data_IF_972533348376
#
_entry.id   IF_972533348376
#
_cell.length_a   1.000
_cell.length_b   1.000
_cell.length_c   1.000
_cell.angle_alpha   90.00
_cell.angle_beta   90.00
_cell.angle_gamma   90.00
#
_symmetry.space_group_name_H-M   'P 1'
#
loop_
_entity.id
_entity.type
_entity.pdbx_description
1 polymer ?
#
# COMPACT_ATOMS: atom_id res chain seq x y z
N UNK A 1 1.55 32.61 -5.25
CA UNK A 1 0.17 32.36 -5.31
C UNK A 1 -0.35 32.35 -6.72
N UNK A 2 -0.23 32.85 -8.05
CA UNK A 2 -0.57 33.28 -9.14
C UNK A 2 -0.04 31.89 -9.78
N UNK A 3 0.85 31.06 -9.61
CA UNK A 3 0.83 29.01 -10.28
C UNK A 3 0.66 28.64 -9.55
N UNK A 4 0.05 28.56 -8.05
CA UNK A 4 -0.70 27.94 -7.47
C UNK A 4 -2.08 27.65 -8.00
N UNK A 5 -2.57 28.96 -7.52
CA UNK A 5 -4.32 29.04 -8.01
C UNK A 5 -4.07 28.29 -9.78
N UNK A 6 -3.40 28.88 -10.78
CA UNK A 6 -2.92 28.44 -12.02
C UNK A 6 -3.05 27.02 -11.92
N UNK A 7 -2.05 26.16 -11.36
CA UNK A 7 -2.39 24.79 -11.25
C UNK A 7 -3.12 23.99 -10.58
N UNK A 8 -4.25 24.72 -9.58
CA UNK A 8 -5.56 24.19 -9.12
C UNK A 8 -6.82 24.55 -10.05
N UNK A 9 -6.55 25.38 -10.74
CA UNK A 9 -7.73 26.04 -12.14
C UNK A 9 -7.34 24.60 -13.18
N UNK A 10 -5.93 24.58 -13.57
CA UNK A 10 -6.01 23.49 -14.57
C UNK A 10 -5.82 22.07 -13.93
N UNK A 11 -5.76 21.54 -12.71
CA UNK A 11 -5.94 20.49 -12.23
C UNK A 11 -7.45 20.07 -11.70
N UNK A 12 -8.22 21.34 -11.56
CA UNK A 12 -9.90 20.49 -12.01
C UNK A 12 -9.93 20.79 -13.51
N UNK A 13 -10.15 21.33 -14.17
CA UNK A 13 -10.30 21.28 -15.32
C UNK A 13 -10.09 19.99 -15.99
N UNK A 14 -8.58 19.44 -16.08
CA UNK A 14 -8.34 18.13 -16.44
C UNK A 14 -9.14 16.98 -15.46
N UNK A 15 -9.56 17.22 -14.09
CA UNK A 15 -10.80 15.86 -13.21
C UNK A 15 -11.98 16.15 -14.00
N UNK A 16 -12.49 17.34 -14.24
CA UNK A 16 -13.94 17.31 -14.98
C UNK A 16 -13.51 16.82 -16.59
N UNK A 17 -12.75 17.24 -17.44
CA UNK A 17 -13.18 16.80 -18.17
C UNK A 17 -12.60 14.93 -18.31
N UNK A 18 -12.02 13.95 -17.46
CA UNK A 18 -11.36 12.57 -16.97
C UNK A 18 -13.17 11.95 -17.31
N UNK A 19 -13.01 11.57 -18.24
CA UNK A 19 -14.70 10.93 -18.02
C UNK A 19 -14.96 9.50 -17.37
N UNK A 20 -13.53 8.82 -16.99
CA UNK A 20 -13.06 7.59 -16.07
C UNK A 20 -13.47 7.80 -14.35
N UNK A 21 -13.32 8.99 -14.59
CA UNK A 21 -14.48 9.34 -12.42
C UNK A 21 -15.54 9.67 -12.65
N UNK A 22 -16.35 9.43 -14.25
CA UNK A 22 -17.96 10.21 -13.84
C UNK A 22 -18.35 11.65 -13.01
N UNK A 23 -16.86 12.24 -13.32
CA UNK A 23 -16.98 13.64 -12.62
C UNK A 23 -17.58 15.42 -13.46
N UNK A 24 -18.12 14.17 -14.86
CA UNK A 24 -18.11 14.98 -15.94
C UNK A 24 -19.45 16.48 -15.62
N UNK A 25 -19.59 17.43 -15.56
CA UNK A 25 -19.68 18.52 -14.71
C UNK A 25 -20.22 18.76 -13.68
N UNK A 26 -19.42 17.58 -12.44
CA UNK A 26 -19.49 17.88 -11.55
C UNK A 26 -18.90 18.49 -10.38
N UNK A 27 -18.70 19.51 -10.40
CA UNK A 27 -17.85 20.87 -9.55
C UNK A 27 -17.93 20.25 -8.17
N UNK A 28 -18.80 19.63 -7.46
CA UNK A 28 -18.63 19.61 -6.00
C UNK A 28 -17.69 18.62 -5.81
N UNK A 29 -17.44 17.41 -6.78
CA UNK A 29 -16.55 16.26 -6.63
C UNK A 29 -14.86 16.85 -6.82
N UNK A 30 -14.80 18.02 -7.88
CA UNK A 30 -13.44 18.51 -8.06
C UNK A 30 -13.24 19.20 -6.47
N UNK A 31 -14.49 20.41 -6.04
CA UNK A 31 -14.08 21.08 -5.42
C UNK A 31 -13.77 20.43 -3.77
N UNK A 32 -14.43 19.12 -3.29
CA UNK A 32 -13.85 18.29 -2.32
C UNK A 32 -12.50 17.62 -2.67
N UNK A 33 -12.18 17.31 -3.65
CA UNK A 33 -10.93 17.19 -4.14
C UNK A 33 -9.58 17.81 -3.66
N UNK A 34 -9.93 19.04 -4.33
CA UNK A 34 -8.89 20.67 -3.85
C UNK A 34 -9.73 20.21 -1.87
N UNK A 35 -10.43 20.22 -1.71
CA UNK A 35 -10.42 21.12 -0.14
C UNK A 35 -9.90 19.97 0.72
N UNK A 36 -10.25 18.41 0.71
CA UNK A 36 -9.39 17.91 1.04
C UNK A 36 -7.94 16.97 0.83
N UNK A 37 -8.02 17.69 -0.20
CA UNK A 37 -6.68 17.35 -0.85
C UNK A 37 -5.35 18.57 -0.05
N UNK A 38 -5.70 19.50 -0.23
CA UNK A 38 -5.31 20.58 0.71
C UNK A 38 -4.80 20.23 2.11
N UNK A 39 -6.11 19.97 3.12
CA UNK A 39 -6.27 19.29 4.59
C UNK A 39 -5.03 18.23 4.53
N UNK A 40 -5.55 17.21 3.74
CA UNK A 40 -4.70 15.84 4.20
C UNK A 40 -3.21 15.73 3.53
N UNK A 41 -2.74 16.74 2.54
CA UNK A 41 -1.78 16.97 2.40
C UNK A 41 -0.53 17.48 2.93
N UNK A 42 -1.58 18.48 3.88
CA UNK A 42 -0.85 19.27 4.70
C UNK A 42 -0.54 18.55 5.69
N UNK A 43 -1.34 17.66 6.68
CA UNK A 43 -1.32 16.66 7.71
C UNK A 43 -0.44 15.45 6.85
N UNK A 44 -0.51 14.98 6.14
CA UNK A 44 1.06 14.19 5.65
C UNK A 44 1.84 15.01 5.88
N UNK A 45 2.21 16.01 4.95
CA UNK A 45 3.82 16.51 5.12
C UNK A 45 4.45 16.70 6.32
N UNK A 46 3.16 17.09 7.49
CA UNK A 46 3.80 17.44 8.70
C UNK A 46 4.20 15.95 9.64
N UNK A 47 3.32 15.00 9.64
CA UNK A 47 3.46 13.44 10.30
C UNK A 47 4.86 12.83 9.40
N UNK A 48 4.69 13.42 8.06
CA UNK A 48 6.12 12.63 7.38
C UNK A 48 7.25 13.49 7.60
N UNK A 49 7.27 14.49 7.94
CA UNK A 49 8.03 15.46 8.55
C UNK A 49 8.86 14.99 9.73
N UNK A 50 7.83 14.79 10.12
CA UNK A 50 8.39 14.48 12.28
C UNK A 50 8.37 13.28 12.25
N UNK A 51 7.77 11.96 11.83
CA UNK A 51 7.89 10.74 12.05
C UNK A 51 8.11 10.05 10.74
N UNK A 52 8.59 10.51 10.00
CA UNK A 52 8.61 9.55 8.77
C UNK A 52 7.25 9.11 7.99
N UNK A 53 7.39 8.46 6.37
CA UNK A 53 6.44 8.57 5.97
C UNK A 53 6.29 6.83 5.91
N UNK A 54 6.74 6.01 6.49
CA UNK A 54 6.27 4.86 7.03
C UNK A 54 5.29 5.10 8.16
N UNK A 55 5.38 6.08 8.82
CA UNK A 55 4.10 6.03 10.56
C UNK A 55 3.04 7.13 9.77
N UNK A 56 3.34 7.44 8.20
CA UNK A 56 2.23 8.49 8.05
C UNK A 56 0.45 7.74 7.82
N UNK A 57 -0.05 7.93 8.87
CA UNK A 57 -1.41 7.34 8.97
C UNK A 57 -2.19 7.41 7.17
N UNK A 58 -1.42 7.21 5.83
CA UNK A 58 -2.22 7.07 4.72
C UNK A 58 -3.37 6.58 4.45
N UNK A 59 -3.50 5.39 4.99
CA UNK A 59 -4.99 4.68 5.19
C UNK A 59 -6.04 5.23 5.59
N UNK A 60 -5.78 5.80 6.88
CA UNK A 60 -6.85 6.92 8.10
C UNK A 60 -7.24 7.69 6.78
N UNK A 61 -6.43 8.86 6.44
CA UNK A 61 -6.95 9.52 5.57
C UNK A 61 -7.45 9.62 4.73
N UNK A 62 -6.96 8.17 3.98
CA UNK A 62 -8.14 8.04 2.89
C UNK A 62 -9.77 7.58 3.26
N UNK A 63 -9.66 6.87 4.45
CA UNK A 63 -11.20 5.94 4.98
C UNK A 63 -11.91 7.80 5.51
N UNK A 64 -11.23 8.72 5.90
CA UNK A 64 -11.49 9.83 6.47
C UNK A 64 -12.30 11.07 5.37
N UNK A 65 -11.19 10.78 4.10
CA UNK A 65 -12.25 11.67 2.98
C UNK A 65 -13.59 10.55 2.17
N UNK A 66 -13.41 9.75 1.93
CA UNK A 66 -14.18 8.49 1.91
C UNK A 66 -15.74 8.75 2.83
N UNK A 67 -15.34 8.37 3.87
CA UNK A 67 -16.65 8.72 4.77
C UNK A 67 -17.33 10.40 4.83
N UNK A 68 -16.21 11.37 4.64
CA UNK A 68 -17.16 12.70 4.68
C UNK A 68 -17.30 12.82 3.05
N UNK A 69 -16.82 12.57 2.04
CA UNK A 69 -17.44 12.63 1.37
C UNK A 69 -18.44 11.69 0.83
N UNK A 70 -18.58 10.46 1.09
CA UNK A 70 -20.00 10.03 1.54
C UNK A 70 -21.12 10.23 1.82
N UNK A 71 -20.84 11.14 3.31
CA UNK A 71 -21.85 11.56 4.17
C UNK A 71 -22.46 13.11 3.02
N UNK A 72 -21.83 13.70 2.46
CA UNK A 72 -21.75 15.10 1.47
C UNK A 72 -22.80 14.53 0.81
N UNK A 73 -22.50 13.45 -0.11
CA UNK A 73 -23.51 12.84 -0.85
C UNK A 73 -24.67 12.54 -0.60
N UNK A 74 -24.74 11.71 0.65
CA UNK A 74 -25.95 11.37 1.17
C UNK A 74 -27.09 12.47 1.56
N UNK A 75 -26.33 13.44 2.28
CA UNK A 75 -26.56 15.18 2.53
C UNK A 75 -27.62 15.25 1.19
N UNK A 76 -27.11 15.51 0.26
CA UNK A 76 -27.59 15.77 -1.17
C UNK A 76 -28.07 14.92 -1.72
N UNK A 77 -28.72 13.78 -1.51
CA UNK A 77 -28.95 12.71 -1.88
C UNK A 77 -28.40 12.14 -3.32
N UNK A 78 -27.45 12.23 -3.21
CA UNK A 78 -26.64 11.60 -4.74
C UNK A 78 -26.23 9.82 -4.08
N UNK A 79 -27.26 9.13 -4.11
CA UNK A 79 -27.31 7.43 -3.38
C UNK A 79 -26.90 6.81 -4.76
N UNK A 80 -27.02 7.05 -6.11
CA UNK A 80 -27.10 6.25 -6.95
C UNK A 80 -25.86 5.67 -7.48
N UNK A 81 -26.02 4.46 -8.27
CA UNK A 81 -24.33 3.70 -8.23
C UNK A 81 -23.36 4.24 -8.96
N UNK A 82 -23.68 4.99 -9.83
CA UNK A 82 -22.24 6.29 -10.38
C UNK A 82 -22.16 7.07 -9.19
N UNK A 83 -22.44 7.18 -8.55
CA UNK A 83 -21.85 8.51 -7.37
C UNK A 83 -20.64 7.30 -6.19
N UNK A 84 -21.02 6.08 -6.30
CA UNK A 84 -19.77 4.93 -5.13
C UNK A 84 -18.15 5.22 -6.06
N UNK A 85 -18.22 5.12 -7.74
CA UNK A 85 -17.06 5.63 -8.35
C UNK A 85 -16.17 6.59 -8.40
N UNK A 86 -17.19 7.85 -8.12
CA UNK A 86 -17.15 9.29 -8.08
C UNK A 86 -16.56 9.25 -6.27
N UNK A 87 -17.09 9.05 -5.22
CA UNK A 87 -16.36 8.68 -4.12
C UNK A 87 -15.35 8.24 -3.83
N UNK A 88 -15.50 6.78 -4.19
CA UNK A 88 -14.04 6.19 -4.31
C UNK A 88 -12.54 7.12 -5.40
N UNK A 89 -12.95 7.19 -6.21
CA UNK A 89 -12.24 8.46 -6.86
C UNK A 89 -11.53 9.42 -6.44
N UNK A 90 -12.84 10.72 -5.60
CA UNK A 90 -12.56 11.18 -4.39
C UNK A 90 -11.20 10.79 -3.60
N UNK A 91 -11.79 9.76 -2.82
CA UNK A 91 -10.97 9.21 -1.85
C UNK A 91 -9.16 8.80 -2.84
N UNK A 92 -9.38 8.02 -3.73
CA UNK A 92 -8.00 7.59 -4.47
C UNK A 92 -6.98 8.76 -4.62
N UNK A 93 -7.74 9.77 -5.18
CA UNK A 93 -6.92 11.13 -5.99
C UNK A 93 -6.52 11.62 -4.75
N UNK A 94 -7.48 11.96 -3.25
CA UNK A 94 -6.92 12.79 -2.16
C UNK A 94 -5.93 11.91 -1.17
N UNK A 95 -5.92 10.80 -1.51
CA UNK A 95 -4.74 9.61 -0.80
C UNK A 95 -3.81 9.70 -1.46
N UNK A 96 -3.49 9.91 -3.14
CA UNK A 96 -2.38 9.69 -3.70
C UNK A 96 -1.33 11.10 -3.84
N UNK A 97 -2.33 12.51 -3.87
CA UNK A 97 -1.78 13.32 -3.49
C UNK A 97 -1.34 13.53 -2.05
N UNK A 98 -2.17 13.03 -0.82
CA UNK A 98 -1.44 12.81 0.46
C UNK A 98 -0.26 12.13 0.90
N UNK A 99 0.09 10.90 -0.05
CA UNK A 99 1.11 10.56 -0.31
C UNK A 99 2.06 11.15 -0.64
N UNK A 100 1.89 11.44 -2.09
CA UNK A 100 3.23 12.04 -2.99
C UNK A 100 3.68 13.34 -2.31
N UNK A 101 2.56 13.75 -1.49
CA UNK A 101 3.09 15.40 -0.94
C UNK A 101 3.67 15.15 0.37
N UNK A 102 3.47 14.22 1.60
CA UNK A 102 4.20 13.75 2.64
C UNK A 102 5.51 12.97 2.09
N UNK A 103 5.64 12.34 0.96
CA UNK A 103 7.35 11.64 0.64
C UNK A 103 7.93 12.93 -0.18
N UNK A 104 7.57 13.71 -0.81
CA UNK A 104 8.05 14.77 -1.41
C UNK A 104 8.45 15.68 0.18
N UNK A 105 7.86 16.16 1.07
CA UNK A 105 8.68 16.98 2.04
C UNK A 105 9.47 16.38 2.95
N UNK A 106 9.53 14.99 2.75
CA UNK A 106 10.94 14.41 3.50
C UNK A 106 11.89 14.09 2.44
N UNK A 107 11.81 13.99 1.39
CA UNK A 107 13.12 14.10 0.17
C UNK A 107 13.41 15.52 -0.19
N UNK A 108 12.72 16.38 0.46
CA UNK A 108 13.21 17.65 0.30
C UNK A 108 14.18 18.05 1.10
N UNK A 109 13.93 17.50 2.32
CA UNK A 109 14.59 17.28 3.91
C UNK A 109 15.93 16.45 3.83
N UNK A 110 15.55 15.40 3.32
CA UNK A 110 16.94 14.60 2.76
C UNK A 110 17.86 15.34 1.87
N UNK A 111 17.25 15.88 0.76
CA UNK A 111 17.96 16.01 -0.60
C UNK A 111 18.52 18.15 0.13
N UNK A 112 18.09 18.57 0.80
CA UNK A 112 18.49 19.61 1.71
C UNK A 112 19.89 18.94 2.49
N UNK A 113 19.99 17.96 3.39
CA UNK A 113 21.45 17.52 3.98
C UNK A 113 22.54 17.20 2.99
N UNK A 114 21.82 16.30 2.41
CA UNK A 114 23.05 15.90 1.28
C UNK A 114 23.42 16.27 0.34
N UNK A 115 22.79 17.93 0.18
CA UNK A 115 23.18 18.90 -0.45
C UNK A 115 22.34 18.71 -2.08
N UNK A 116 21.56 18.25 -2.05
CA UNK A 116 20.52 17.99 -3.83
C UNK A 116 20.08 19.04 -4.15
N UNK A 117 19.78 19.14 -5.44
CA UNK A 117 19.32 19.97 -5.91
C UNK A 117 17.37 19.89 -6.25
N UNK A 118 16.56 20.55 -5.39
CA UNK A 118 15.31 20.20 -5.22
C UNK A 118 14.85 20.56 -6.32
N UNK A 119 14.63 20.62 -7.73
CA UNK A 119 14.29 20.23 -8.50
C UNK A 119 13.82 19.31 -9.09
N UNK A 120 15.76 18.45 -9.25
CA UNK A 120 16.07 17.25 -9.69
C UNK A 120 14.94 16.33 -9.15
N UNK A 121 15.01 16.58 -7.68
CA UNK A 121 13.94 15.81 -6.95
C UNK A 121 12.75 15.73 -7.21
N UNK A 122 11.75 16.65 -7.62
CA UNK A 122 10.25 16.96 -7.92
C UNK A 122 10.38 16.37 -9.11
N UNK A 123 11.38 16.45 -10.46
CA UNK A 123 11.81 15.96 -11.54
C UNK A 123 11.19 14.05 -11.26
N UNK A 124 12.54 13.43 -10.23
CA UNK A 124 12.48 12.54 -10.56
C UNK A 124 11.11 11.69 -9.31
N UNK A 125 10.73 12.32 -9.06
CA UNK A 125 9.45 11.62 -8.10
C UNK A 125 7.90 11.95 -8.97
N UNK A 126 7.96 12.87 -9.76
CA UNK A 126 6.89 12.83 -11.07
C UNK A 126 7.46 11.66 -12.08
N UNK A 127 8.78 11.54 -12.41
CA UNK A 127 8.60 10.24 -13.13
C UNK A 127 8.73 8.81 -12.42
N UNK A 128 9.04 8.93 -11.27
CA UNK A 128 8.58 7.59 -10.38
C UNK A 128 7.31 7.45 -9.95
N UNK A 129 6.25 8.60 -9.99
CA UNK A 129 5.39 8.17 -9.60
C UNK A 129 4.07 7.98 -10.75
N UNK A 130 4.72 8.27 -12.37
CA UNK A 130 3.93 8.15 -13.60
C UNK A 130 4.57 7.10 -13.73
N UNK A 131 5.63 6.06 -13.63
CA UNK A 131 6.05 5.18 -13.87
C UNK A 131 5.12 4.05 -13.33
N UNK A 132 4.97 4.13 -11.59
CA UNK A 132 4.44 3.18 -11.39
C UNK A 132 3.06 3.63 -11.71
N UNK A 133 2.31 4.45 -11.58
CA UNK A 133 0.97 4.36 -11.93
C UNK A 133 0.63 3.52 -13.76
N UNK A 134 1.44 3.85 -14.35
CA UNK A 134 1.71 3.42 -15.56
C UNK A 134 1.98 1.45 -15.73
N UNK A 135 3.03 0.93 -15.00
CA UNK A 135 3.22 -0.50 -14.38
C UNK A 135 2.28 -1.24 -13.32
N UNK A 136 1.41 -0.01 -12.73
CA UNK A 136 0.17 -1.20 -11.84
C UNK A 136 -0.92 -1.29 -12.31
N UNK A 137 -1.19 -0.36 -13.83
CA UNK A 137 -2.75 -0.21 -14.04
C UNK A 137 -2.92 -1.90 -14.45
N UNK A 138 -1.68 -2.11 -15.68
CA UNK A 138 -1.46 -3.39 -16.64
C UNK A 138 -1.98 -4.95 -15.60
N UNK A 139 -0.55 -4.60 -14.53
CA UNK A 139 -0.04 -6.10 -13.20
C UNK A 139 -1.75 -5.80 -13.43
N UNK A 140 -2.41 -5.24 -12.42
CA UNK A 140 -3.53 -5.41 -12.04
C UNK A 140 -4.77 -6.18 -12.70
N UNK A 141 -5.07 -5.51 -14.03
CA UNK A 141 -5.94 -6.21 -14.96
C UNK A 141 -5.54 -7.65 -15.43
N UNK A 142 -3.97 -7.97 -15.44
CA UNK A 142 -3.50 -9.33 -16.11
C UNK A 142 -3.85 -9.94 -14.89
N UNK A 143 -3.78 -9.88 -13.28
CA UNK A 143 -4.17 -10.16 -12.41
C UNK A 143 -5.11 -11.06 -12.40
N UNK A 144 -5.88 -9.50 -12.63
CA UNK A 144 -7.80 -10.28 -12.64
C UNK A 144 -8.21 -11.25 -13.74
N UNK A 145 -7.76 -11.16 -15.01
CA UNK A 145 -7.53 -11.67 -16.05
C UNK A 145 -7.15 -13.31 -15.95
N UNK A 146 -5.93 -13.58 -15.28
CA UNK A 146 -5.45 -14.68 -14.92
C UNK A 146 -6.50 -15.77 -14.17
N UNK A 147 -7.07 -14.77 -13.48
CA UNK A 147 -8.30 -15.39 -11.67
C UNK A 147 -9.37 -15.65 -12.37
N UNK A 148 -9.94 -14.86 -13.83
CA UNK A 148 -11.02 -14.80 -13.84
C UNK A 148 -11.68 -16.22 -14.24
N UNK A 149 -13.04 -17.00 -13.87
CA UNK A 149 -13.78 -17.66 -14.26
C UNK A 149 -15.20 -17.17 -14.73
N UNK A 150 -15.36 -17.87 -15.77
CA UNK A 150 -16.60 -18.17 -16.67
C UNK A 150 -17.54 -19.19 -15.91
N UNK A 151 -18.33 -18.86 -15.30
CA UNK A 151 -19.45 -19.64 -14.46
C UNK A 151 -20.85 -20.16 -15.23
N UNK A 152 -21.05 -21.18 -16.07
CA UNK A 152 -22.19 -20.87 -16.59
C UNK A 152 -23.35 -20.72 -15.75
N UNK A 153 -24.21 -19.98 -16.76
CA UNK A 153 -25.56 -19.63 -15.46
C UNK A 153 -26.25 -20.92 -15.72
N UNK A 154 -26.83 -21.61 -16.86
CA UNK A 154 -27.27 -22.80 -17.02
C UNK A 154 -26.35 -23.98 -16.00
N UNK A 155 -27.72 -24.48 -15.17
CA UNK A 155 -26.99 -25.82 -14.51
C UNK A 155 -26.76 -25.46 -12.95
N UNK A 156 -26.40 -23.81 -12.94
CA UNK A 156 -25.65 -23.76 -11.86
C UNK A 156 -26.66 -24.02 -10.42
N UNK A 157 -26.02 -24.33 -9.14
CA UNK A 157 -26.89 -25.00 -7.66
C UNK A 157 -26.74 -23.71 -7.34
N UNK A 158 -25.79 -22.16 -7.66
CA UNK A 158 -25.88 -20.89 -6.71
C UNK A 158 -26.89 -20.23 -6.93
N UNK A 159 -26.93 -19.75 -8.15
CA UNK A 159 -28.26 -18.96 -9.05
C UNK A 159 -28.87 -19.81 -10.06
N UNK A 160 -29.80 -18.96 -10.40
CA UNK A 160 -30.61 -18.77 -11.53
C UNK A 160 -31.68 -17.70 -12.08
N UNK A 161 -31.22 -17.96 -13.48
CA UNK A 161 -32.27 -16.63 -14.00
C UNK A 161 -33.53 -17.27 -14.55
N UNK A 162 -34.70 -16.97 -14.04
CA UNK A 162 -35.88 -17.33 -14.77
C UNK A 162 -35.97 -17.28 -16.76
N UNK A 163 -36.84 -18.25 -17.26
CA UNK A 163 -36.40 -18.15 -18.77
C UNK A 163 -37.22 -16.77 -19.25
N UNK A 164 -37.90 -16.07 -18.78
CA UNK A 164 -38.37 -15.07 -18.97
C UNK A 164 -37.63 -14.35 -18.85
N UNK A 165 -36.47 -14.16 -18.20
CA UNK A 165 -35.56 -12.70 -18.05
C UNK A 165 -34.55 -12.52 -19.08
N UNK A 166 -34.89 -11.54 -19.67
CA UNK A 166 -33.92 -10.59 -20.50
C UNK A 166 -33.42 -9.87 -20.31
N UNK A 167 -31.85 -9.49 -20.00
CA UNK A 167 -31.20 -8.11 -20.29
C UNK A 167 -31.18 -7.11 -20.95
N UNK A 168 -31.94 -5.98 -20.71
CA UNK A 168 -32.23 -4.62 -21.25
C UNK A 168 -30.93 -4.25 -21.71
N UNK A 169 -30.77 -4.29 -23.11
CA UNK A 169 -29.87 -3.90 -23.96
C UNK A 169 -29.29 -1.96 -23.72
N UNK A 170 -30.22 -1.23 -22.91
CA UNK A 170 -29.42 -0.23 -22.39
C UNK A 170 -28.89 -0.33 -21.37
N UNK A 171 -29.08 -1.41 -20.45
CA UNK A 171 -28.02 -1.23 -19.61
C UNK A 171 -26.62 -2.10 -20.01
N UNK A 172 -26.19 -2.75 -21.12
CA UNK A 172 -25.04 -3.22 -21.64
C UNK A 172 -24.18 -1.97 -21.64
N UNK A 173 -22.78 -2.78 -21.30
CA UNK A 173 -21.36 -2.00 -20.76
C UNK A 173 -21.26 -1.40 -22.50
N UNK A 174 -21.08 0.18 -22.83
CA UNK A 174 -20.50 0.26 -23.97
C UNK A 174 -19.17 1.20 -24.13
N UNK A 175 -18.90 0.10 -25.58
CA UNK A 175 -17.33 0.61 -25.84
C UNK A 175 -17.22 1.89 -25.69
N UNK A 176 -15.64 2.07 -26.23
CA UNK A 176 -15.55 3.69 -26.92
C UNK A 176 -16.40 4.78 -27.64
N UNK A 177 -16.91 3.67 -28.74
CA UNK A 177 -17.50 4.21 -29.66
C UNK A 177 -19.16 4.30 -29.35
N UNK A 178 -19.04 4.15 -28.24
CA UNK A 178 -21.06 4.22 -28.24
C UNK A 178 -21.37 3.00 -28.10
N UNK A 179 -21.26 1.94 -28.41
CA UNK A 179 -21.56 0.39 -28.72
C UNK A 179 -21.64 -0.73 -27.77
N UNK A 180 -22.79 -1.08 -28.11
CA UNK A 180 -22.90 -2.42 -26.50
C UNK A 180 -21.41 -2.84 -26.70
N UNK A 181 -20.43 -3.49 -25.96
CA UNK A 181 -19.20 -3.89 -25.95
C UNK A 181 -19.58 -5.73 -25.94
N UNK A 182 -19.07 -5.99 -27.13
CA UNK A 182 -18.67 -7.69 -27.20
C UNK A 182 -17.52 -7.97 -26.78
N UNK A 183 -17.99 -9.14 -26.17
CA UNK A 183 -16.16 -9.91 -26.31
C UNK A 183 -16.98 -11.48 -26.06
N UNK A 184 -15.43 -12.12 -26.29
CA UNK A 184 -15.60 -13.65 -26.30
C UNK A 184 -14.82 -14.16 -24.81
N UNK A 185 -14.88 -15.31 -24.82
CA UNK A 185 -13.99 -15.23 -23.49
C UNK A 185 -13.06 -15.95 -23.14
N UNK A 186 -12.32 -14.98 -22.25
CA UNK A 186 -10.90 -14.95 -22.25
C UNK A 186 -10.27 -15.60 -21.28
N UNK A 187 -8.78 -15.81 -21.10
CA UNK A 187 -7.82 -16.49 -20.59
C UNK A 187 -7.98 -18.07 -21.15
N UNK A 188 -7.60 -18.60 -19.77
CA UNK A 188 -7.93 -20.23 -19.97
C UNK A 188 -8.94 -21.07 -20.46
N UNK A 189 -10.29 -20.01 -20.54
CA UNK A 189 -11.43 -20.50 -21.46
C UNK A 189 -11.90 -19.84 -22.44
N UNK A 190 -10.96 -18.93 -23.25
CA UNK A 190 -11.19 -18.65 -24.65
C UNK A 190 -11.11 -20.21 -25.46
N UNK A 191 -10.87 -21.17 -25.31
CA UNK A 191 -11.22 -22.34 -26.18
C UNK A 191 -12.49 -22.57 -26.07
N UNK A 192 -13.33 -22.73 -25.42
CA UNK A 192 -13.96 -23.67 -24.97
C UNK A 192 -15.39 -23.31 -25.75
N UNK A 193 -15.32 -21.83 -26.23
CA UNK A 193 -16.55 -21.05 -26.76
C UNK A 193 -16.08 -20.40 -27.18
N UNK A 194 -16.57 -20.53 -29.05
CA UNK A 194 -15.97 -19.19 -30.03
C UNK A 194 -17.11 -18.63 -29.72
N UNK A 195 -18.52 -18.18 -29.50
CA UNK A 195 -19.50 -17.28 -29.35
C UNK A 195 -18.71 -15.91 -29.12
N UNK A 196 -19.71 -14.98 -29.33
CA UNK A 196 -19.31 -13.10 -29.28
C UNK A 196 -20.56 -13.07 -28.12
N UNK A 197 -20.35 -12.32 -27.08
CA UNK A 197 -21.59 -12.21 -25.74
C UNK A 197 -21.47 -10.41 -25.60
N UNK A 198 -22.61 -9.94 -25.84
CA UNK A 198 -22.54 -8.85 -24.81
C UNK A 198 -22.32 -8.89 -23.36
N UNK A 199 -22.03 -7.67 -23.18
CA UNK A 199 -20.99 -7.35 -21.80
C UNK A 199 -22.46 -6.38 -20.73
N UNK A 200 -22.54 -7.28 -19.55
CA UNK A 200 -23.88 -6.77 -18.94
C UNK A 200 -23.33 -6.39 -17.58
N UNK A 201 -23.66 -5.72 -16.73
CA UNK A 201 -23.32 -5.30 -15.15
C UNK A 201 -24.04 -5.06 -14.19
N UNK A 202 -24.53 -6.29 -13.75
CA UNK A 202 -25.75 -6.46 -13.33
C UNK A 202 -25.57 -5.72 -11.60
N UNK A 203 -25.70 -4.74 -11.46
CA UNK A 203 -25.69 -3.85 -10.21
C UNK A 203 -26.87 -4.16 -8.94
N UNK A 204 -27.85 -4.97 -8.96
CA UNK A 204 -28.73 -5.51 -7.82
C UNK A 204 -28.30 -7.22 -7.57
N UNK A 205 -29.11 -7.59 -6.61
CA UNK A 205 -28.67 -8.79 -6.24
C UNK A 205 -29.99 -10.12 -6.45
N UNK A 206 -30.52 -9.89 -7.38
CA UNK A 206 -31.96 -10.45 -7.73
C UNK A 206 -31.69 -11.42 -8.48
N UNK A 207 -31.78 -12.84 -8.65
CA UNK A 207 -31.44 -13.88 -9.34
C UNK A 207 -29.76 -14.39 -9.58
N UNK A 208 -29.37 -13.84 -8.92
CA UNK A 208 -27.85 -14.24 -8.73
C UNK A 208 -27.04 -12.69 -8.47
N UNK A 209 -25.85 -13.19 -8.12
CA UNK A 209 -24.99 -12.29 -7.49
C UNK A 209 -24.64 -10.78 -8.18
N UNK A 210 -24.54 -9.90 -7.89
CA UNK A 210 -24.04 -8.70 -8.62
C UNK A 210 -22.70 -8.37 -9.18
N UNK A 211 -22.42 -8.13 -10.29
CA UNK A 211 -21.47 -8.47 -11.03
C UNK A 211 -21.23 -8.64 -12.56
N UNK A 212 -20.40 -9.26 -13.22
CA UNK A 212 -20.08 -8.66 -14.79
C UNK A 212 -20.64 -10.46 -15.19
N UNK A 213 -21.53 -9.99 -15.98
CA UNK A 213 -22.07 -11.24 -16.85
C UNK A 213 -22.04 -10.74 -18.15
N UNK A 214 -22.17 -12.23 -19.11
CA UNK A 214 -21.94 -12.47 -20.30
C UNK A 214 -23.49 -12.97 -20.92
N UNK A 215 -23.88 -12.36 -22.39
CA UNK A 215 -25.06 -12.13 -22.82
C UNK A 215 -25.38 -12.27 -24.32
N UNK A 216 -25.98 -13.20 -24.27
CA UNK A 216 -26.09 -13.60 -25.76
C UNK A 216 -27.22 -13.06 -26.37
N UNK A 217 -26.70 -12.90 -27.76
CA UNK A 217 -28.04 -11.88 -28.72
C UNK A 217 -29.18 -11.96 -28.39
N UNK A 218 -29.72 -12.81 -27.75
CA UNK A 218 -31.56 -12.73 -26.95
C UNK A 218 -31.33 -12.27 -25.88
N UNK A 219 -30.44 -11.45 -25.16
CA UNK A 219 -30.69 -11.01 -23.98
C UNK A 219 -30.34 -11.70 -22.70
N UNK A 220 -30.12 -12.84 -22.66
CA UNK A 220 -30.05 -13.99 -22.08
C UNK A 220 -28.83 -14.07 -21.41
N UNK A 221 -28.78 -14.19 -20.14
CA UNK A 221 -27.36 -14.37 -19.20
C UNK A 221 -26.98 -15.70 -19.33
N UNK A 222 -25.52 -16.01 -20.10
CA UNK A 222 -25.30 -16.80 -20.33
C UNK A 222 -23.61 -17.71 -19.58
N UNK A 223 -23.06 -16.57 -19.22
CA UNK A 223 -22.22 -17.01 -17.88
C UNK A 223 -22.04 -15.69 -17.10
N UNK A 224 -21.35 -16.20 -16.00
CA UNK A 224 -21.11 -15.06 -14.82
C UNK A 224 -19.61 -14.72 -14.75
N UNK A 225 -18.95 -13.97 -15.38
CA UNK A 225 -17.73 -13.83 -14.96
C UNK A 225 -17.10 -13.30 -13.70
N UNK A 226 -17.03 -14.39 -13.41
CA UNK A 226 -16.46 -13.85 -11.70
C UNK A 226 -14.75 -13.30 -11.76
N UNK A 227 -14.70 -12.54 -11.01
CA UNK A 227 -13.42 -11.74 -11.10
C UNK A 227 -12.05 -12.73 -10.67
N UNK A 228 -10.68 -12.24 -10.98
CA UNK A 228 -9.80 -13.13 -10.11
C UNK A 228 -9.26 -12.61 -8.62
N UNK A 229 -10.02 -11.18 -8.62
CA UNK A 229 -10.18 -10.24 -7.38
C UNK A 229 -11.00 -10.06 -7.01
N UNK A 230 -10.87 -10.71 -5.56
CA UNK A 230 -12.69 -11.06 -4.84
C UNK A 230 -13.39 -11.84 -5.78
N UNK A 231 -13.24 -13.10 -6.24
CA UNK A 231 -14.05 -13.56 -6.84
C UNK A 231 -14.41 -14.52 -5.75
N UNK A 232 -15.37 -15.46 -6.06
CA UNK A 232 -16.20 -16.68 -5.13
C UNK A 232 -15.69 -18.04 -5.72
N UNK A 233 -15.34 -17.92 -7.02
CA UNK A 233 -15.46 -19.62 -7.78
C UNK A 233 -14.17 -19.84 -8.30
N UNK A 234 -13.49 -20.50 -7.24
CA UNK A 234 -12.06 -21.01 -7.51
C UNK A 234 -12.29 -22.53 -8.54
N UNK A 235 -13.15 -23.41 -8.83
CA UNK A 235 -12.98 -23.70 -9.81
C UNK A 235 -13.72 -23.71 -11.10
N UNK A 236 -13.32 -24.00 -12.69
CA UNK A 236 -13.77 -23.96 -13.66
C UNK A 236 -14.45 -24.72 -14.23
N UNK A 237 -15.65 -24.93 -15.05
CA UNK A 237 -16.16 -25.87 -15.73
C UNK A 237 -15.41 -27.19 -16.05
N UNK A 238 -14.25 -27.21 -16.61
CA UNK A 238 -13.07 -28.24 -17.02
C UNK A 238 -12.97 -29.18 -15.25
N UNK A 239 -13.00 -28.23 -14.30
CA UNK A 239 -12.35 -29.11 -12.68
C UNK A 239 -11.04 -28.72 -12.21
N UNK A 240 -10.41 -27.85 -13.65
CA UNK A 240 -9.19 -26.63 -13.05
C UNK A 240 -9.62 -25.81 -11.55
N UNK A 241 -8.47 -25.97 -10.92
CA UNK A 241 -8.80 -25.10 -9.73
C UNK A 241 -8.01 -23.58 -10.36
N UNK A 242 -8.04 -22.60 -9.64
CA UNK A 242 -7.92 -21.09 -9.76
C UNK A 242 -7.51 -20.60 -8.98
N UNK A 243 -6.35 -19.88 -8.23
CA UNK A 243 -6.13 -19.28 -7.16
C UNK A 243 -7.13 -17.90 -7.58
N UNK A 244 -7.64 -17.12 -6.52
CA UNK A 244 -8.18 -15.95 -6.29
C UNK A 244 -7.38 -15.33 -5.37
N UNK A 245 -7.28 -14.10 -5.68
CA UNK A 245 -6.62 -12.95 -5.11
C UNK A 245 -8.22 -12.16 -4.02
N UNK A 246 -7.38 -11.95 -3.03
CA UNK A 246 -8.43 -11.44 -1.64
C UNK A 246 -8.23 -10.04 -1.58
N UNK A 247 -8.74 -9.08 -1.68
CA UNK A 247 -8.20 -7.60 -1.49
C UNK A 247 -9.33 -6.90 -0.25
N UNK A 248 -8.74 -7.57 1.05
CA UNK A 248 -9.68 -7.37 2.24
C UNK A 248 -10.15 -5.69 2.27
N UNK A 249 -8.63 -5.09 1.85
CA UNK A 249 -8.72 -3.60 2.31
C UNK A 249 -9.96 -2.74 1.52
N UNK A 250 -9.81 -3.38 0.33
CA UNK A 250 -10.51 -2.71 -0.89
C UNK A 250 -11.85 -3.23 -0.45
N UNK A 251 -12.10 -4.59 -0.13
CA UNK A 251 -13.91 -4.58 0.23
C UNK A 251 -14.26 -4.42 1.67
N UNK A 252 -13.44 -4.05 2.83
CA UNK A 252 -13.82 -3.02 3.73
C UNK A 252 -14.44 -1.58 3.21
N UNK A 253 -13.53 -0.98 2.26
CA UNK A 253 -13.76 0.26 1.91
C UNK A 253 -15.00 0.40 0.80
N UNK A 254 -15.21 -1.13 -0.15
CA UNK A 254 -16.77 -0.83 -0.46
C UNK A 254 -17.93 -1.04 0.31
N UNK A 255 -17.48 -1.65 1.42
CA UNK A 255 -18.48 -1.72 2.40
C UNK A 255 -19.18 -0.43 3.04
N UNK A 256 -18.15 0.16 3.66
CA UNK A 256 -18.32 1.73 4.04
C UNK A 256 -19.54 2.36 3.37
N UNK A 257 -18.91 2.21 1.99
CA UNK A 257 -19.67 3.64 0.88
C UNK A 257 -20.80 3.16 0.91
N UNK A 258 -20.93 1.57 0.44
CA UNK A 258 -22.10 0.64 0.30
C UNK A 258 -23.52 1.24 1.42
N UNK A 259 -22.68 0.93 2.75
CA UNK A 259 -23.12 1.22 3.80
C UNK A 259 -23.63 3.05 3.88
N UNK A 260 -23.10 3.45 3.63
CA UNK A 260 -23.54 5.01 3.91
C UNK A 260 -23.91 5.44 3.19
N UNK A 261 -24.23 5.32 1.27
CA UNK A 261 -24.92 5.60 0.86
C UNK A 261 -26.13 4.92 0.48
N UNK A 262 -26.08 4.01 0.88
CA UNK A 262 -27.04 2.71 1.08
C UNK A 262 -28.32 3.41 2.01
N UNK A 263 -27.95 3.61 3.02
CA UNK A 263 -28.74 4.30 3.97
C UNK A 263 -28.41 2.83 5.26
N UNK A 264 -27.93 1.98 5.17
CA UNK A 264 -28.20 0.74 5.84
C UNK A 264 -26.77 0.36 7.21
N UNK A 265 -26.15 1.73 6.49
CA UNK A 265 -24.87 1.54 7.55
C UNK A 265 -25.92 1.32 9.20
N UNK A 266 -25.27 0.22 9.92
CA UNK A 266 -25.12 0.05 11.49
C UNK A 266 -25.17 0.95 12.04
N UNK A 267 -25.58 2.48 12.41
CA UNK A 267 -25.17 3.31 13.20
C UNK A 267 -24.41 3.18 14.97
N UNK A 268 -25.20 2.05 15.32
CA UNK A 268 -25.20 1.38 16.39
C UNK A 268 -23.63 1.08 16.17
N UNK A 269 -23.14 -0.09 15.67
CA UNK A 269 -21.68 -0.21 15.64
C UNK A 269 -20.63 0.60 15.09
N UNK A 270 -20.97 1.96 14.54
CA UNK A 270 -20.15 3.14 14.71
C UNK A 270 -19.84 3.74 15.66
N UNK A 271 -20.88 3.99 16.19
CA UNK A 271 -20.88 4.85 17.36
C UNK A 271 -20.30 4.11 18.73
N UNK A 272 -20.45 2.39 18.81
CA UNK A 272 -20.25 1.38 19.64
C UNK A 272 -18.07 1.46 19.43
N UNK A 273 -17.53 1.83 18.13
CA UNK A 273 -16.60 1.75 17.55
C UNK A 273 -15.87 3.50 17.96
N UNK A 274 -17.09 4.00 18.14
CA UNK A 274 -16.20 5.72 18.23
C UNK A 274 -16.26 5.61 19.96
N UNK A 275 -17.06 4.47 20.43
CA UNK A 275 -16.66 4.94 22.23
C UNK A 275 -15.29 4.39 22.14
N UNK A 276 -15.20 3.31 22.04
CA UNK A 276 -14.59 2.29 22.13
C UNK A 276 -12.77 2.80 22.03
N UNK A 277 -12.79 3.02 20.72
CA UNK A 277 -11.94 4.82 20.22
C UNK A 277 -10.98 5.68 21.08
N UNK A 278 -12.37 5.91 22.16
CA UNK A 278 -12.42 7.23 22.78
C UNK A 278 -11.35 6.61 23.90
N UNK A 279 -12.40 5.25 24.51
CA UNK A 279 -11.91 4.22 25.87
C UNK A 279 -10.42 4.26 25.34
N UNK A 280 -9.89 3.61 24.60
CA UNK A 280 -8.62 3.34 24.58
C UNK A 280 -7.78 4.48 24.49
N UNK A 281 -7.85 5.52 23.88
CA UNK A 281 -7.25 6.73 23.55
C UNK A 281 -7.12 7.46 24.63
N UNK A 282 -8.50 7.55 25.60
CA UNK A 282 -8.11 7.66 26.89
C UNK A 282 -7.50 7.23 27.97
N UNK A 283 -7.24 5.44 27.75
CA UNK A 283 -6.56 4.75 28.17
C UNK A 283 -5.28 4.72 28.23
N UNK A 284 -4.87 5.72 27.47
CA UNK A 284 -2.98 5.77 26.36
C UNK A 284 -2.63 4.58 25.59
N UNK A 285 -3.91 4.02 25.27
CA UNK A 285 -4.08 3.12 24.12
C UNK A 285 -3.86 3.82 22.78
N UNK A 286 -3.22 3.40 21.63
CA UNK A 286 -3.56 3.71 20.17
C UNK A 286 -4.74 3.18 19.81
N UNK A 287 -5.99 4.10 19.50
CA UNK A 287 -7.26 3.50 18.89
C UNK A 287 -6.83 2.76 17.73
N UNK A 288 -5.75 3.51 17.00
CA UNK A 288 -6.14 3.22 15.31
C UNK A 288 -4.39 1.61 15.39
N UNK A 289 -4.02 1.64 16.45
CA UNK A 289 -3.28 0.23 16.18
C UNK A 289 -4.21 -0.97 16.58
N UNK A 290 -5.27 -1.13 17.46
CA UNK A 290 -6.20 -1.45 17.90
C UNK A 290 -6.96 -2.00 16.99
N UNK A 291 -7.59 -1.09 16.20
CA UNK A 291 -8.20 -1.22 15.29
C UNK A 291 -7.75 -1.95 14.37
N UNK A 292 -6.76 -1.68 13.57
CA UNK A 292 -5.92 -2.11 12.51
C UNK A 292 -5.55 -3.52 13.04
N UNK A 293 -5.16 -4.05 14.19
CA UNK A 293 -5.36 -5.70 14.78
C UNK A 293 -6.31 -6.46 14.73
N UNK A 294 -7.71 -5.96 15.29
CA UNK A 294 -9.06 -6.22 15.12
C UNK A 294 -9.95 -6.70 13.52
N UNK A 295 -9.21 -5.61 12.88
CA UNK A 295 -9.77 -5.45 11.48
C UNK A 295 -9.11 -6.66 10.56
N UNK A 296 -7.87 -7.20 10.43
CA UNK A 296 -7.12 -8.14 9.88
C UNK A 296 -7.75 -9.78 10.27
N UNK A 297 -7.67 -10.89 9.44
CA UNK A 297 -7.50 -11.90 9.61
C UNK A 297 -6.62 -12.24 10.30
N UNK A 298 -6.79 -13.09 11.58
CA UNK A 298 -5.42 -13.74 12.45
C UNK A 298 -4.15 -14.23 11.54
N UNK A 299 -4.59 -15.01 10.83
CA UNK A 299 -3.34 -15.24 9.77
C UNK A 299 -2.39 -14.21 9.08
N UNK A 300 -3.20 -13.07 8.79
CA UNK A 300 -2.74 -12.07 8.22
C UNK A 300 -1.87 -10.99 9.49
N UNK A 301 -2.34 -11.36 10.69
CA UNK A 301 -1.84 -9.87 11.86
C UNK A 301 -1.03 -10.86 12.52
N UNK A 302 -0.92 -12.02 12.82
CA UNK A 302 -0.50 -13.06 13.19
C UNK A 302 1.59 -12.92 12.91
N UNK A 303 1.69 -12.91 11.56
CA UNK A 303 3.01 -12.41 11.19
C UNK A 303 3.48 -11.25 11.74
N UNK A 304 2.46 -9.79 11.51
CA UNK A 304 2.63 -8.46 12.34
C UNK A 304 3.39 -8.69 13.57
N UNK A 305 2.03 -9.57 14.58
CA UNK A 305 2.75 -9.52 15.77
C UNK A 305 4.02 -9.98 16.36
N UNK A 306 4.27 -11.12 15.71
CA UNK A 306 5.83 -11.87 15.37
C UNK A 306 6.65 -10.87 15.31
N UNK A 307 6.43 -10.22 14.44
CA UNK A 307 7.56 -8.79 13.71
C UNK A 307 7.71 -8.33 14.99
N UNK A 308 6.27 -7.69 15.53
CA UNK A 308 6.06 -6.80 16.83
C UNK A 308 7.23 -7.13 18.06
N UNK A 309 6.80 -8.84 18.34
CA UNK A 309 7.58 -9.20 18.84
C UNK A 309 8.95 -9.33 18.55
N UNK A 310 9.78 -9.60 17.34
CA UNK A 310 11.06 -9.48 17.65
C UNK A 310 11.69 -8.34 17.31
N UNK A 311 11.02 -7.29 17.31
CA UNK A 311 11.49 -5.78 17.69
C UNK A 311 11.07 -5.28 18.95
N UNK A 312 10.57 -5.71 19.79
CA UNK A 312 10.54 -5.34 21.23
C UNK A 312 11.69 -6.50 21.76
N UNK A 313 11.86 -7.46 21.50
CA UNK A 313 13.26 -8.64 21.77
C UNK A 313 14.38 -7.49 21.89
N UNK A 314 14.56 -7.25 20.26
CA UNK A 314 15.65 -6.34 19.74
C UNK A 314 15.63 -5.14 20.94
N UNK A 315 14.40 -4.44 21.31
CA UNK A 315 14.43 -2.81 22.20
C UNK A 315 15.06 -3.18 23.22
N UNK A 316 14.43 -4.33 23.87
CA UNK A 316 14.71 -4.86 25.12
C UNK A 316 16.23 -5.37 25.76
N UNK A 317 17.02 -5.86 24.37
CA UNK A 317 18.23 -5.79 24.21
C UNK A 317 19.41 -5.36 24.43
N UNK A 318 18.78 -3.97 23.12
CA UNK A 318 19.42 -2.70 23.24
C UNK A 318 19.69 -1.81 24.26
N UNK A 319 18.30 -1.71 25.24
CA UNK A 319 17.96 -1.33 26.13
C UNK A 319 18.72 -1.39 27.42
N UNK A 320 19.13 -2.64 27.18
CA UNK A 320 19.76 -3.31 28.47
C UNK A 320 21.22 -3.03 28.38
N UNK A 321 21.77 -3.31 27.38
CA UNK A 321 22.98 -2.67 26.63
C UNK A 321 23.67 -0.88 26.57
N UNK A 322 22.20 -0.43 26.58
CA UNK A 322 22.91 1.03 26.59
C UNK A 322 22.34 1.52 28.11
N UNK A 323 22.00 0.43 28.91
CA UNK A 323 21.62 1.36 30.29
C UNK A 323 22.75 1.74 31.10
N UNK A 324 23.91 1.89 30.16
CA UNK A 324 25.46 2.61 31.25
C UNK A 324 25.16 3.86 30.49
N UNK A 325 24.40 4.08 29.07
CA UNK A 325 24.72 5.71 28.21
C UNK A 325 23.42 5.88 28.80
N UNK A 326 23.07 7.19 29.84
CA UNK A 326 22.09 8.37 29.91
C UNK A 326 21.53 8.76 28.67
N UNK A 327 21.03 8.35 27.75
CA UNK A 327 20.19 8.21 26.74
C UNK A 327 18.90 8.50 27.10
N UNK A 328 18.14 9.43 26.64
CA UNK A 328 16.86 9.82 26.46
C UNK A 328 15.80 8.55 26.14
N UNK A 329 14.40 8.46 26.40
CA UNK A 329 13.37 8.04 25.77
C UNK A 329 13.32 8.26 24.53
N UNK A 330 13.21 9.35 24.11
CA UNK A 330 13.45 9.58 22.28
C UNK A 330 14.66 9.02 21.79
N UNK A 331 15.65 9.31 22.25
CA UNK A 331 16.79 9.07 21.35
C UNK A 331 17.19 7.49 21.67
N UNK A 332 16.80 7.07 22.56
CA UNK A 332 16.55 5.44 22.37
C UNK A 332 15.88 4.89 21.29
N UNK A 333 14.07 5.14 21.44
CA UNK A 333 13.83 5.21 19.93
C UNK A 333 13.93 5.58 18.81
N UNK A 334 14.67 6.82 18.69
CA UNK A 334 15.49 7.37 17.42
C UNK A 334 16.90 6.14 17.10
N UNK A 335 17.34 5.69 18.17
CA UNK A 335 18.22 4.88 17.71
C UNK A 335 17.86 3.29 17.24
N UNK A 336 16.68 3.08 17.93
CA UNK A 336 16.26 1.82 17.02
C UNK A 336 15.31 2.24 15.98
N UNK A 337 15.48 2.87 15.48
CA UNK A 337 14.56 3.14 14.47
C UNK A 337 15.32 3.74 12.92
N UNK A 338 16.87 3.78 13.19
CA UNK A 338 18.31 3.20 12.65
C UNK A 338 18.67 2.17 12.48
N UNK A 339 18.32 1.33 13.49
CA UNK A 339 18.60 -0.06 13.74
C UNK A 339 18.92 -0.55 12.36
N UNK A 340 19.71 -1.50 11.80
CA UNK A 340 20.07 -2.21 10.60
C UNK A 340 18.50 -3.41 10.81
N UNK A 341 18.33 -3.53 11.54
CA UNK A 341 16.70 -4.56 11.29
C UNK A 341 16.00 -3.94 10.68
N UNK A 342 15.72 -2.36 10.82
CA UNK A 342 14.66 -1.50 9.81
C UNK A 342 14.93 -1.61 8.98
N UNK A 343 16.24 -0.91 8.44
CA UNK A 343 16.95 -1.29 6.97
C UNK A 343 16.87 -2.59 6.43
N UNK A 344 16.70 -3.80 6.77
CA UNK A 344 16.85 -4.81 6.40
C UNK A 344 15.29 -5.59 6.23
N UNK A 345 14.62 -5.22 7.06
CA UNK A 345 13.07 -5.21 7.08
C UNK A 345 12.06 -4.72 6.06
N UNK A 346 13.01 -3.10 5.77
CA UNK A 346 12.39 -2.50 4.77
C UNK A 346 12.87 -3.16 3.37
N UNK A 347 14.18 -3.61 3.22
CA UNK A 347 14.46 -4.16 1.97
C UNK A 347 14.24 -5.47 1.75
N UNK A 348 13.11 -6.14 2.59
CA UNK A 348 12.89 -7.53 2.03
C UNK A 348 11.29 -7.18 1.98
N UNK A 349 10.41 -6.20 2.69
CA UNK A 349 9.13 -5.92 2.13
C UNK A 349 9.06 -5.12 0.87
N UNK A 350 9.82 -4.34 -0.34
CA UNK A 350 10.95 -4.59 -1.73
C UNK A 350 11.07 -5.62 -2.31
N UNK A 351 12.16 -6.54 -1.71
CA UNK A 351 12.46 -7.32 -2.66
C UNK A 351 11.16 -8.51 -2.35
N UNK A 352 10.47 -8.70 -1.61
CA UNK A 352 9.60 -9.37 -1.51
C UNK A 352 8.30 -9.65 -3.13
N UNK A 353 7.95 -8.02 -2.72
CA UNK A 353 6.84 -7.75 -3.51
C UNK A 353 7.92 -7.71 -5.39
N UNK A 354 8.72 -7.49 -5.36
CA UNK A 354 9.25 -7.42 -6.95
C UNK A 354 9.80 -8.74 -6.93
N UNK A 355 10.09 -10.06 -5.84
CA UNK A 355 10.13 -11.20 -6.22
C UNK A 355 8.85 -12.24 -6.65
N UNK A 356 7.63 -11.32 -5.89
CA UNK A 356 5.82 -11.99 -6.27
C UNK A 356 5.91 -11.42 -7.60
N UNK A 357 6.21 -10.38 -8.16
CA UNK A 357 5.69 -9.95 -9.28
C UNK A 357 6.64 -10.85 -10.64
N UNK A 358 7.87 -11.02 -10.26
CA UNK A 358 9.24 -11.72 -11.16
C UNK A 358 8.68 -13.52 -11.21
N UNK A 359 7.81 -14.29 -10.25
CA UNK A 359 7.70 -15.35 -9.77
C UNK A 359 6.21 -15.25 -10.58
N UNK A 360 5.46 -14.26 -10.62
CA UNK A 360 4.12 -14.25 -11.18
C UNK A 360 4.23 -14.08 -12.81
N UNK A 361 5.08 -13.24 -13.43
CA UNK A 361 5.49 -13.70 -14.77
C UNK A 361 6.50 -14.21 -14.96
N UNK A 362 6.95 -15.01 -14.35
CA UNK A 362 7.56 -16.51 -14.55
C UNK A 362 6.70 -17.83 -14.84
N UNK A 363 6.08 -17.74 -13.90
CA UNK A 363 4.75 -19.28 -13.99
C UNK A 363 4.90 -19.21 -15.01
N UNK A 364 3.97 -18.38 -15.80
CA UNK A 364 2.88 -18.34 -17.27
C UNK A 364 3.93 -19.39 -17.85
N UNK A 365 5.15 -18.94 -18.20
CA UNK A 365 5.81 -19.96 -19.82
C UNK A 365 6.64 -21.33 -18.73
N UNK A 366 6.81 -21.39 -17.55
CA UNK A 366 7.45 -22.95 -17.13
C UNK A 366 6.28 -23.30 -16.38
N UNK A 367 5.04 -23.27 -16.45
CA UNK A 367 3.83 -23.92 -16.11
C UNK A 367 4.22 -25.48 -16.14
N UNK A 368 4.28 -25.95 -16.99
CA UNK A 368 4.37 -27.45 -17.27
C UNK A 368 5.40 -28.00 -16.39
N UNK A 369 6.71 -27.34 -16.36
CA UNK A 369 8.15 -27.52 -15.06
C UNK A 369 7.53 -27.47 -13.35
N UNK A 370 6.47 -26.17 -13.46
CA UNK A 370 6.26 -26.53 -11.90
C UNK A 370 4.94 -26.94 -11.91
N UNK A 371 3.82 -27.73 -12.33
CA UNK A 371 2.47 -28.47 -11.89
C UNK A 371 3.57 -30.27 -12.39
N UNK A 372 4.79 -30.21 -13.09
CA UNK A 372 5.73 -31.36 -12.55
C UNK A 372 6.11 -31.31 -11.51
N UNK A 373 7.25 -30.20 -11.23
CA UNK A 373 7.80 -30.41 -9.83
C UNK A 373 6.72 -30.42 -8.47
N UNK A 374 5.28 -29.81 -8.73
CA UNK A 374 4.87 -29.81 -7.71
C UNK A 374 4.09 -31.22 -7.78
N UNK A 375 3.11 -32.06 -8.53
CA UNK A 375 3.32 -33.66 -8.65
C UNK A 375 4.17 -34.54 -8.00
N UNK A 376 5.16 -34.51 -8.13
CA UNK A 376 6.85 -35.13 -7.15
C UNK A 376 7.05 -34.75 -5.89
N UNK A 377 6.56 -33.75 -6.01
CA UNK A 377 6.60 -32.87 -4.53
C UNK A 377 5.83 -33.35 -3.36
N UNK A 378 4.07 -33.12 -3.81
CA UNK A 378 3.41 -34.12 -2.89
C UNK A 378 3.22 -35.35 -3.30
N UNK A 379 4.18 -36.12 -4.19
CA UNK A 379 4.04 -37.47 -3.77
C UNK A 379 5.19 -38.04 -3.37
N UNK A 380 6.72 -37.71 -3.01
CA UNK A 380 7.53 -38.08 -2.05
C UNK A 380 7.36 -37.14 -0.73
N UNK A 381 7.70 -36.09 -1.05
CA UNK A 381 7.38 -34.93 0.27
C UNK A 381 6.15 -35.08 1.04
N UNK A 382 6.03 -36.00 2.02
CA UNK A 382 4.92 -35.86 3.33
C UNK A 382 4.50 -34.52 3.60
N UNK A 383 5.50 -33.59 4.01
CA UNK A 383 5.49 -32.08 4.58
C UNK A 383 5.27 -31.10 3.34
N UNK A 384 5.08 -31.29 1.93
CA UNK A 384 4.72 -30.62 1.04
C UNK A 384 3.03 -30.25 0.93
N UNK A 385 2.41 -31.44 1.02
CA UNK A 385 0.64 -31.61 0.91
C UNK A 385 0.03 -31.87 2.17
N UNK A 386 -0.63 -31.29 2.82
CA UNK A 386 -0.92 -32.34 4.11
C UNK A 386 -0.97 -31.59 5.33
N UNK A 387 -1.68 -31.95 6.58
CA UNK A 387 -1.45 -31.23 7.80
C UNK A 387 -0.45 -30.40 8.40
N UNK A 388 0.74 -31.61 7.91
CA UNK A 388 2.33 -30.80 8.39
C UNK A 388 2.68 -29.98 7.49
N UNK A 389 1.82 -29.44 6.18
CA UNK A 389 2.40 -28.57 5.52
C UNK A 389 2.34 -26.57 5.83
N UNK A 390 2.20 -26.63 7.09
CA UNK A 390 2.26 -25.55 7.61
C UNK A 390 3.82 -25.55 8.60
N UNK A 391 4.47 -26.49 8.78
CA UNK A 391 5.67 -26.85 9.40
C UNK A 391 6.92 -26.01 8.35
N UNK A 392 6.21 -26.57 7.03
CA UNK A 392 7.41 -26.15 6.00
C UNK A 392 7.32 -25.08 5.96
N UNK A 393 6.06 -23.73 5.87
CA UNK A 393 6.37 -22.46 5.92
C UNK A 393 6.47 -22.00 6.93
N UNK A 394 6.13 -22.71 8.67
CA UNK A 394 7.31 -21.92 9.52
C UNK A 394 8.50 -21.93 9.48
N UNK A 395 9.48 -22.71 9.14
CA UNK A 395 10.67 -23.12 9.40
C UNK A 395 10.89 -21.82 8.37
N UNK A 396 10.89 -21.55 7.01
CA UNK A 396 11.65 -20.04 6.46
C UNK A 396 10.99 -19.04 7.06
N UNK A 397 9.72 -18.85 8.10
CA UNK A 397 9.47 -17.80 8.86
C UNK A 397 10.09 -17.34 10.37
N UNK A 398 10.50 -18.46 10.78
CA UNK A 398 11.67 -18.52 12.04
C UNK A 398 12.79 -18.38 11.33
N UNK A 399 12.98 -18.52 10.46
CA UNK A 399 14.81 -18.26 10.00
C UNK A 399 14.55 -17.02 9.69
N UNK A 400 13.54 -16.24 8.91
CA UNK A 400 13.71 -15.01 9.01
C UNK A 400 13.19 -14.25 10.48
N UNK A 401 12.66 -14.92 11.19
CA UNK A 401 12.65 -13.63 12.14
C UNK A 401 13.23 -13.87 13.40
N UNK A 402 14.80 -15.23 13.39
CA UNK A 402 15.60 -14.91 14.31
C UNK A 402 16.77 -14.18 13.11
N UNK A 403 16.86 -14.27 12.11
CA UNK A 403 17.77 -13.45 11.04
C UNK A 403 17.66 -11.93 11.50
N UNK A 404 16.39 -11.57 11.70
CA UNK A 404 16.34 -10.04 11.70
C UNK A 404 15.81 -9.89 13.06
N UNK A 405 15.96 -11.04 14.32
CA UNK A 405 16.54 -10.72 15.37
C UNK A 405 18.18 -10.21 15.86
N UNK A 406 18.83 -11.37 15.39
CA UNK A 406 20.44 -11.59 15.17
C UNK A 406 20.71 -10.11 14.15
N UNK A 407 20.46 -9.45 13.28
CA UNK A 407 20.82 -8.55 12.67
C UNK A 407 20.49 -7.58 13.40
N UNK A 408 19.46 -7.11 14.12
CA UNK A 408 18.84 -6.23 14.90
C UNK A 408 20.06 -6.11 16.28
N UNK A 409 20.16 -7.07 16.83
CA UNK A 409 21.45 -6.96 18.01
C UNK A 409 22.55 -6.98 17.36
N UNK A 410 23.13 -7.43 15.93
CA UNK A 410 24.90 -7.43 15.61
C UNK A 410 25.53 -6.36 15.23
N UNK A 411 24.54 -5.33 15.12
CA UNK A 411 25.38 -4.03 14.34
C UNK A 411 25.04 -2.79 15.47
N UNK A 412 24.56 -3.23 16.51
CA UNK A 412 24.28 -1.91 17.86
C UNK A 412 25.55 -2.09 18.57
N UNK A 413 26.77 -2.98 17.98
CA UNK A 413 28.01 -3.14 18.59
C UNK A 413 29.24 -2.07 18.06
N UNK A 414 28.92 -1.90 16.67
CA UNK A 414 29.87 -1.11 16.02
C UNK A 414 30.43 -0.22 16.54
N UNK A 415 29.41 0.99 16.46
CA UNK A 415 28.82 2.42 16.95
C UNK A 415 29.47 2.49 18.43
N UNK A 416 29.18 1.71 19.32
CA UNK A 416 29.55 1.92 20.77
C UNK A 416 31.39 1.52 21.33
N UNK A 417 31.72 1.09 19.85
CA UNK A 417 33.03 0.62 20.17
C UNK A 417 34.13 1.74 19.17
N UNK A 418 33.44 2.34 17.76
CA UNK A 418 33.86 3.70 17.89
C UNK A 418 33.75 4.65 18.10
N UNK A 419 32.71 5.16 18.99
CA UNK A 419 32.55 6.41 20.10
C UNK A 419 33.45 6.43 20.92
N UNK A 420 33.80 5.02 21.58
CA UNK A 420 34.93 5.01 22.85
C UNK A 420 36.29 5.12 22.62
N UNK A 421 36.95 4.95 20.81
CA UNK A 421 37.82 4.77 20.20
C UNK A 421 37.87 6.50 19.82
N UNK A 422 36.74 6.94 19.47
CA UNK A 422 37.16 8.41 18.64
C UNK A 422 37.23 9.19 20.22
N UNK A 423 36.60 9.29 21.14
CA UNK A 423 36.77 9.70 22.76
C UNK A 423 38.39 9.93 22.93
N UNK A 424 38.78 8.46 22.86
CA UNK A 424 40.37 8.40 23.38
C UNK A 424 41.30 8.95 22.17
N UNK A 425 41.20 9.10 21.26
CA UNK A 425 41.98 9.64 20.28
C UNK A 425 41.84 11.25 20.34
N UNK A 426 40.44 11.35 20.11
CA UNK A 426 40.78 13.39 20.55
C UNK A 426 41.01 13.71 21.83
N UNK A 427 40.88 12.80 22.92
CA UNK A 427 41.26 13.07 24.84
C UNK A 427 42.70 12.81 24.67
N UNK A 428 43.23 12.04 23.67
CA UNK A 428 44.93 11.91 24.06
C UNK A 428 45.49 13.06 22.71
N UNK A 429 44.90 13.90 21.98
CA UNK A 429 45.27 14.78 20.62
C UNK A 429 45.18 15.87 21.35
N UNK A 430 44.16 15.98 22.73
CA UNK A 430 44.09 17.17 23.03
C UNK A 430 45.12 17.49 24.69
N UNK A 431 45.63 16.39 24.81
CA UNK A 431 46.44 15.99 25.92
C UNK A 431 47.65 16.21 25.14
N UNK A 432 48.32 15.80 24.25
CA UNK A 432 49.32 16.73 23.44
C UNK A 432 49.09 17.78 22.99
N UNK A 433 48.07 18.65 22.65
CA UNK A 433 48.64 20.20 22.73
C UNK A 433 48.23 21.14 23.40
N UNK A 434 47.64 20.72 24.40
CA UNK A 434 47.88 21.46 25.92
C UNK A 434 49.06 21.24 27.24
N UNK A 435 49.66 20.29 26.38
CA UNK A 435 51.24 20.07 27.13
C UNK A 435 52.29 21.49 26.73
N UNK A 436 52.07 21.77 25.13
CA UNK A 436 53.37 22.81 24.52
C UNK A 436 52.33 24.74 24.89
N UNK A 437 51.38 24.43 25.42
CA UNK A 437 50.61 26.05 26.15
C UNK A 437 50.96 26.58 27.56
N UNK A 438 51.84 25.83 28.10
CA UNK A 438 52.20 25.64 29.60
C UNK A 438 53.44 26.04 29.49
N UNK A 439 53.92 27.57 29.08
CA UNK A 439 55.30 27.72 29.92
C UNK A 439 55.33 29.53 29.39
N UNK A 440 55.15 30.00 30.55
CA UNK A 440 55.42 31.67 30.29
C UNK A 440 56.81 31.94 30.87
N UNK A 441 57.70 32.79 29.59
CA UNK A 441 58.33 34.02 30.08
C UNK A 441 59.31 34.99 29.24
N UNK A 442 59.16 35.64 29.26
CA UNK A 442 59.80 36.92 29.01
C UNK A 442 60.59 37.28 27.49
N UNK A 443 60.40 38.13 27.05
CA UNK A 443 60.88 39.46 26.13
C UNK A 443 62.28 39.45 25.81
N UNK A 444 62.25 39.78 24.51
CA UNK A 444 63.20 40.88 24.17
C UNK A 444 63.66 41.32 22.63
N UNK A 445 63.07 42.07 22.26
CA UNK A 445 63.30 42.73 20.58
C UNK A 445 64.87 42.45 20.32
N UNK A 446 65.10 42.09 18.80
CA UNK A 446 65.95 42.72 17.71
C UNK A 446 65.80 41.41 16.86
N UNK A 447 65.38 42.06 15.49
CA UNK A 447 66.36 43.55 14.60
C UNK A 447 67.41 42.78 13.61
N UNK A 448 67.21 42.67 12.74
CA UNK A 448 68.43 42.75 11.72
C UNK A 448 67.49 41.72 9.89
N UNK A 449 67.66 42.77 9.02
CA UNK A 449 67.73 42.80 7.77
C UNK A 449 67.78 42.00 6.61
N UNK A 450 67.09 42.11 5.65
CA UNK A 450 67.59 42.11 3.96
C UNK A 450 68.36 40.36 3.72
N UNK A 451 67.95 40.49 2.38
CA UNK A 451 68.68 40.07 1.25
C UNK A 451 68.25 38.52 0.91
N UNK A 452 68.63 38.36 -0.88
CA UNK A 452 68.58 37.01 -1.43
C UNK A 452 67.26 36.51 -1.84
N UNK A 453 66.93 36.54 -3.23
CA UNK A 453 67.28 36.21 -4.09
C UNK A 453 67.27 34.45 -5.22
N UNK A 454 66.18 34.67 -6.07
CA UNK A 454 66.56 33.86 -7.06
C UNK A 454 66.94 32.31 -7.20
N UNK A 455 65.62 31.45 -7.14
CA UNK A 455 65.34 30.74 -8.27
C UNK A 455 63.97 30.10 -8.43
#
# INVERSE_FOLDING_TARGET
MKWVIGGIIALLIVIMIAPQLNLRFNLLGALLIVAFGFLFVTVSSRLTGEVGSSSCPTSGMMIATLLLTCFIFLIIGWTAPPYFVTALSIGGIVCIASSNGGTISQDLKTGFLVGSTPKSQQIAILIGTLASALILGPILLQFNQSGTVYVPVLGNKDFAFPSSYHADPADYLKDESGQPKREHLSGAQAGGDPNEYFVYHKTNADNGPAGRYLVNKDGVPVYLADPGINGVYDKRPDGSSVQKFTAPKATLVSYIIKGILGGKLPWGLVLLGVFIAIVLELSGVSALAFAVGVYLPISTSAPVYVGGMVRWLVDRYTRRKHAGAKLTEDQLVAEGDKSNGVLLSSGYIAGGTLAGVLFAFMAIPWKERLDSWEKWASAHNPIFDGPWSDILAMLPFLTLSILLYLVGQILAVSHAMNVSRSERTDFSARLTTNASSICPSTGIQSGITSNGETK
#
